data_IF_521423888316
#
_entry.id   IF_521423888316
#
_cell.length_a   1.000
_cell.length_b   1.000
_cell.length_c   1.000
_cell.angle_alpha   90.00
_cell.angle_beta   90.00
_cell.angle_gamma   90.00
#
_symmetry.space_group_name_H-M   'P 1'
#
loop_
_entity.id
_entity.type
_entity.pdbx_description
1 polymer ?
#
# COMPACT_ATOMS: atom_id res chain seq x y z
N UNK A 1 -0.17 -28.11 -17.02
CA UNK A 1 -0.14 -26.69 -16.14
C UNK A 1 1.61 -26.04 -15.90
N UNK A 2 2.00 -25.25 -16.50
CA UNK A 2 3.31 -25.18 -16.00
C UNK A 2 3.20 -23.97 -15.31
N UNK A 3 3.92 -23.88 -13.84
CA UNK A 3 4.32 -22.69 -12.90
C UNK A 3 5.43 -21.76 -13.51
N UNK A 4 4.90 -21.02 -13.99
CA UNK A 4 5.99 -19.76 -13.79
C UNK A 4 6.07 -19.28 -12.52
N UNK A 5 7.12 -20.08 -12.23
CA UNK A 5 8.26 -19.38 -11.18
C UNK A 5 8.74 -17.75 -11.89
N UNK A 6 8.02 -16.93 -10.93
CA UNK A 6 8.63 -15.00 -11.04
C UNK A 6 10.08 -15.22 -10.25
N UNK A 7 10.80 -15.79 -11.61
CA UNK A 7 12.27 -15.08 -10.87
C UNK A 7 12.02 -13.45 -10.38
N UNK A 8 11.97 -12.92 -9.38
CA UNK A 8 11.82 -11.60 -8.80
C UNK A 8 13.20 -11.43 -8.26
N UNK A 9 13.81 -10.36 -9.81
CA UNK A 9 15.55 -10.43 -8.90
C UNK A 9 15.98 -10.38 -7.39
N UNK A 10 16.70 -11.19 -7.23
CA UNK A 10 17.97 -11.78 -6.48
C UNK A 10 18.60 -10.39 -6.60
N UNK A 11 18.21 -8.80 -5.87
CA UNK A 11 18.85 -7.98 -5.76
C UNK A 11 19.26 -8.18 -4.27
N UNK A 12 20.71 -7.83 -4.00
CA UNK A 12 20.48 -8.07 -2.51
C UNK A 12 20.74 -7.05 -2.24
N UNK A 13 19.47 -6.23 -1.86
CA UNK A 13 19.34 -4.89 -0.75
C UNK A 13 20.12 -5.30 0.00
N UNK A 14 21.37 -4.62 0.19
CA UNK A 14 22.29 -4.32 1.31
C UNK A 14 21.13 -4.43 2.57
N UNK A 15 21.45 -5.02 3.79
CA UNK A 15 21.04 -4.89 4.94
C UNK A 15 21.26 -4.07 5.56
N UNK A 16 21.26 -2.50 4.90
CA UNK A 16 20.86 -1.50 5.27
C UNK A 16 19.79 -1.14 6.44
N UNK A 17 20.47 -1.23 7.59
CA UNK A 17 19.22 -1.03 8.58
C UNK A 17 18.32 0.20 8.68
N UNK A 18 16.86 0.06 7.79
CA UNK A 18 16.64 1.14 7.40
C UNK A 18 15.82 1.61 8.74
N UNK A 19 15.74 2.94 8.94
CA UNK A 19 14.96 3.56 9.65
C UNK A 19 13.58 3.46 10.07
N UNK A 20 12.66 2.76 10.75
CA UNK A 20 11.47 2.71 10.95
C UNK A 20 10.61 4.10 10.93
N UNK A 21 9.20 4.23 10.21
CA UNK A 21 9.20 5.32 10.10
C UNK A 21 8.61 6.62 11.45
N UNK A 22 9.03 7.29 11.32
CA UNK A 22 8.59 8.36 12.17
C UNK A 22 7.26 8.41 13.12
N UNK A 23 6.36 8.72 11.98
CA UNK A 23 4.83 9.35 12.04
C UNK A 23 4.39 8.08 13.14
N UNK A 24 4.64 6.78 12.58
CA UNK A 24 3.69 5.49 13.31
C UNK A 24 4.02 5.74 14.50
N UNK A 25 5.35 5.82 15.31
CA UNK A 25 5.61 5.93 16.66
C UNK A 25 5.43 7.31 17.54
N UNK A 26 5.56 8.81 16.95
CA UNK A 26 5.46 9.59 17.26
C UNK A 26 3.88 10.07 18.06
N UNK A 27 3.93 10.58 19.62
CA UNK A 27 2.75 11.25 19.84
C UNK A 27 2.26 11.98 19.22
N UNK A 28 0.45 12.07 19.31
CA UNK A 28 0.05 12.71 18.32
C UNK A 28 0.23 14.20 18.26
N UNK A 29 1.06 14.66 19.26
CA UNK A 29 1.00 16.12 19.03
C UNK A 29 1.93 16.52 18.12
N UNK A 30 3.28 15.69 17.76
CA UNK A 30 4.46 15.96 17.37
C UNK A 30 4.09 15.42 16.05
N UNK A 31 3.40 14.92 15.46
CA UNK A 31 2.55 14.02 13.83
C UNK A 31 1.78 15.46 13.53
N UNK A 32 1.06 16.12 14.69
CA UNK A 32 0.23 17.51 14.26
C UNK A 32 1.56 18.80 14.13
N UNK A 33 2.41 18.90 14.53
CA UNK A 33 3.15 19.90 14.07
C UNK A 33 4.66 19.26 13.32
N UNK A 34 4.00 17.75 12.19
CA UNK A 34 5.11 17.38 11.79
C UNK A 34 6.97 17.02 12.13
N UNK A 35 6.26 17.48 13.62
CA UNK A 35 7.93 17.36 14.05
C UNK A 35 9.20 16.21 13.64
N UNK A 36 8.34 15.09 13.02
CA UNK A 36 9.01 14.38 12.26
C UNK A 36 10.47 14.64 11.31
N UNK A 37 9.76 15.66 10.89
CA UNK A 37 11.00 15.86 9.61
C UNK A 37 12.11 16.97 10.42
N UNK A 38 12.02 17.50 11.26
CA UNK A 38 12.86 18.16 12.00
C UNK A 38 14.52 17.44 11.54
N UNK A 39 14.47 16.17 11.71
CA UNK A 39 15.90 15.77 11.52
C UNK A 39 16.45 15.73 9.76
N UNK A 40 15.55 16.28 9.21
CA UNK A 40 15.77 16.02 7.73
C UNK A 40 16.17 17.98 7.56
N UNK A 41 15.60 18.36 8.47
CA UNK A 41 15.32 20.37 8.48
C UNK A 41 16.53 20.48 8.34
N UNK A 42 17.14 20.26 9.61
CA UNK A 42 17.81 20.87 10.61
C UNK A 42 19.00 19.56 10.35
N UNK A 43 19.47 19.00 9.54
CA UNK A 43 20.83 18.26 8.66
C UNK A 43 21.89 19.45 7.57
N UNK A 44 23.13 19.47 8.70
CA UNK A 44 24.09 20.07 8.11
C UNK A 44 24.65 19.62 6.60
N UNK A 45 24.51 17.99 6.51
CA UNK A 45 25.35 17.49 5.17
C UNK A 45 24.11 16.98 4.96
N UNK A 46 24.38 16.69 3.64
CA UNK A 46 23.84 16.45 2.23
C UNK A 46 22.82 14.89 2.74
N UNK A 47 21.37 14.90 2.25
CA UNK A 47 20.65 13.73 2.62
C UNK A 47 21.24 12.84 1.79
N UNK A 48 21.20 11.33 2.56
CA UNK A 48 21.87 9.89 1.21
C UNK A 48 20.70 9.44 1.81
N UNK A 49 20.47 7.80 0.61
CA UNK A 49 20.01 7.20 0.60
C UNK A 49 19.34 6.31 2.11
N UNK A 50 20.23 6.03 2.58
CA UNK A 50 20.24 5.58 4.33
C UNK A 50 20.01 6.75 5.74
N UNK A 51 19.74 7.98 4.91
CA UNK A 51 18.87 8.83 5.44
C UNK A 51 16.92 8.74 5.38
N UNK A 52 16.77 8.22 4.22
CA UNK A 52 15.21 8.03 4.63
C UNK A 52 14.37 6.80 5.07
N UNK A 53 13.33 7.24 5.57
CA UNK A 53 12.67 6.21 6.66
C UNK A 53 12.04 5.20 5.38
N UNK A 54 11.45 3.99 6.44
CA UNK A 54 10.40 3.35 5.62
C UNK A 54 9.59 3.91 5.71
N UNK A 55 8.52 3.18 3.97
CA UNK A 55 7.10 3.66 3.98
C UNK A 55 6.16 3.19 5.51
N UNK A 56 5.46 4.11 6.13
CA UNK A 56 4.09 3.80 6.78
C UNK A 56 3.50 2.41 5.98
N UNK A 57 2.81 1.55 7.28
CA UNK A 57 2.49 0.54 6.76
C UNK A 57 1.24 0.28 6.05
N UNK A 58 0.30 1.38 5.98
CA UNK A 58 -0.50 1.37 5.62
C UNK A 58 -0.28 2.23 4.33
N UNK A 59 0.02 2.82 3.72
CA UNK A 59 1.18 3.51 2.08
C UNK A 59 1.72 2.51 1.70
N UNK A 60 1.75 1.36 2.17
CA UNK A 60 2.51 0.20 0.79
C UNK A 60 2.12 0.08 0.12
N UNK A 61 2.16 -0.74 -1.49
CA UNK A 61 1.82 -1.12 -1.99
C UNK A 61 0.46 -2.49 -1.83
N UNK A 62 1.53 -2.97 -1.30
CA UNK A 62 1.19 -4.57 -0.31
C UNK A 62 0.10 -4.35 -0.02
N UNK A 63 -0.05 -3.59 0.78
CA UNK A 63 -1.27 -3.17 2.10
C UNK A 63 -2.66 -2.92 1.21
N UNK A 64 -2.32 -1.58 0.26
CA UNK A 64 -3.54 -1.05 -0.46
C UNK A 64 -3.91 -1.89 -1.47
N UNK A 65 -3.31 -3.24 -2.09
CA UNK A 65 -3.54 -3.63 -3.30
C UNK A 65 -4.52 -4.73 -2.50
N UNK A 66 -4.33 -5.41 -1.64
CA UNK A 66 -4.71 -6.69 -0.30
C UNK A 66 -5.79 -5.92 0.17
N UNK A 67 -6.34 -4.66 0.46
CA UNK A 67 -7.61 -4.11 0.80
C UNK A 67 -8.37 -3.65 -0.18
N UNK A 68 -8.01 -3.40 -1.46
CA UNK A 68 -8.35 -3.21 -2.55
C UNK A 68 -9.17 -4.32 -3.41
N UNK A 69 -8.45 -5.56 -3.41
CA UNK A 69 -9.13 -6.63 -3.07
C UNK A 69 -10.21 -7.28 -2.58
N UNK A 70 -9.87 -7.08 -1.16
CA UNK A 70 -11.03 -7.57 0.17
C UNK A 70 -12.35 -6.59 -0.07
N UNK A 71 -12.11 -5.57 -0.55
CA UNK A 71 -13.06 -4.69 -0.66
C UNK A 71 -13.86 -4.46 -1.95
N UNK A 72 -13.17 -4.67 -3.17
CA UNK A 72 -13.64 -4.80 -4.34
C UNK A 72 -14.38 -5.96 -4.75
N UNK A 73 -13.58 -7.39 -4.37
CA UNK A 73 -14.24 -8.27 -4.98
C UNK A 73 -15.58 -8.78 -4.51
N UNK A 74 -16.03 -8.76 -3.55
CA UNK A 74 -17.05 -9.48 -2.87
C UNK A 74 -18.42 -8.30 -3.48
N UNK A 75 -17.91 -6.59 -3.89
CA UNK A 75 -19.07 -6.31 -4.08
C UNK A 75 -19.37 -6.45 -6.00
N UNK A 76 -18.17 -6.68 -6.36
CA UNK A 76 -18.08 -7.21 -7.87
C UNK A 76 -18.66 -8.48 -8.17
N UNK A 77 -18.57 -9.64 -7.42
CA UNK A 77 -19.36 -10.52 -7.08
C UNK A 77 -21.10 -10.62 -7.26
N UNK A 78 -21.33 -9.56 -6.13
CA UNK A 78 -22.67 -9.07 -5.95
C UNK A 78 -23.25 -8.51 -7.44
N UNK A 79 -22.61 -7.34 -7.80
CA UNK A 79 -22.68 -7.13 -9.07
C UNK A 79 -22.80 -7.74 -10.44
N UNK A 80 -22.08 -8.77 -10.40
CA UNK A 80 -22.36 -9.95 -11.40
C UNK A 80 -23.64 -10.83 -11.35
N UNK A 81 -24.27 -11.13 -9.84
CA UNK A 81 -25.49 -11.61 -9.68
C UNK A 81 -26.92 -10.58 -10.46
N UNK A 82 -26.34 -9.37 -10.04
CA UNK A 82 -27.35 -8.52 -10.14
C UNK A 82 -27.86 -8.33 -11.48
N UNK A 83 -26.53 -8.44 -12.30
CA UNK A 83 -26.39 -7.94 -13.72
C UNK A 83 -27.27 -9.15 -14.22
N UNK A 84 -27.11 -10.39 -13.87
CA UNK A 84 -27.41 -11.22 -14.77
C UNK A 84 -28.85 -11.52 -13.94
N UNK A 85 -29.65 -11.15 -13.37
CA UNK A 85 -31.02 -11.12 -12.63
C UNK A 85 -31.62 -10.15 -13.60
N UNK A 86 -30.67 -8.90 -14.16
CA UNK A 86 -31.69 -7.70 -14.60
C UNK A 86 -31.52 -8.49 -16.01
N UNK A 87 -30.79 -9.23 -16.94
CA UNK A 87 -30.48 -9.31 -17.80
C UNK A 87 -32.07 -10.57 -18.49
N UNK A 88 -32.14 -11.50 -17.49
CA UNK A 88 -33.38 -12.38 -17.53
C UNK A 88 -34.25 -11.29 -17.39
N UNK A 89 -34.52 -10.20 -16.21
CA UNK A 89 -35.76 -9.64 -16.40
C UNK A 89 -36.14 -8.99 -17.83
N UNK A 90 -35.18 -8.12 -18.40
CA UNK A 90 -35.35 -7.48 -19.74
C UNK A 90 -35.32 -8.47 -20.66
N UNK A 91 -35.21 -9.64 -20.79
CA UNK A 91 -35.56 -10.75 -21.53
C UNK A 91 -36.98 -11.43 -21.86
N UNK A 92 -37.39 -11.31 -20.51
CA UNK A 92 -39.25 -11.66 -19.90
C UNK A 92 -39.92 -10.45 -19.92
N UNK A 93 -39.48 -9.06 -20.00
CA UNK A 93 -40.01 -8.20 -20.01
C UNK A 93 -39.56 -6.95 -21.50
N UNK A 94 -39.55 -7.22 -22.67
CA UNK A 94 -38.95 -6.63 -23.70
C UNK A 94 -39.86 -5.04 -24.01
#
# INVERSE_FOLDING_TARGET
MQERKNERDSNPESDAIHKVNLEEKHPFILNLFYCFFLPFICRVKPITNDDIYQIGKKDRCDYTSDKTLEGWGPKYAQYLINKAKFDKYKLENP
#
